data_IF_002136963917
#
_entry.id   IF_002136963917
#
_cell.length_a   1.000
_cell.length_b   1.000
_cell.length_c   1.000
_cell.angle_alpha   90.00
_cell.angle_beta   90.00
_cell.angle_gamma   90.00
#
_symmetry.space_group_name_H-M   'P 1'
#
loop_
_entity.id
_entity.type
_entity.pdbx_description
1 polymer ?
#
# COMPACT_ATOMS: atom_id res chain seq x y z
N UNK A 1 -21.67 -40.33 8.29
CA UNK A 1 -21.23 -40.24 6.62
C UNK A 1 -19.59 -39.77 6.95
N UNK A 2 -18.70 -40.82 6.32
CA UNK A 2 -17.26 -40.55 6.35
C UNK A 2 -17.06 -39.93 4.74
N UNK A 3 -16.81 -38.87 5.10
CA UNK A 3 -16.28 -38.03 3.75
C UNK A 3 -14.67 -38.15 3.23
N UNK A 4 -14.71 -38.45 1.68
CA UNK A 4 -13.54 -38.93 1.29
C UNK A 4 -12.99 -38.00 0.60
N UNK A 5 -11.94 -37.21 0.77
CA UNK A 5 -11.36 -36.09 -0.19
C UNK A 5 -9.88 -36.95 -1.15
N UNK A 6 -9.70 -36.35 -1.97
CA UNK A 6 -8.22 -36.67 -3.20
C UNK A 6 -7.75 -35.57 -3.27
N UNK A 7 -6.24 -35.74 -2.62
CA UNK A 7 -5.45 -34.59 -2.95
C UNK A 7 -4.89 -34.74 -3.65
N UNK A 8 -4.24 -33.43 -4.32
CA UNK A 8 -3.62 -33.50 -5.95
C UNK A 8 -2.39 -33.94 -6.17
N UNK A 9 -1.64 -34.99 -5.02
CA UNK A 9 -1.21 -36.20 -5.32
C UNK A 9 -1.80 -37.46 -5.76
N UNK A 10 -3.28 -37.35 -5.18
CA UNK A 10 -4.26 -38.38 -5.94
C UNK A 10 -4.04 -39.61 -4.57
N UNK A 11 -3.55 -39.14 -3.06
CA UNK A 11 -3.74 -40.12 -1.88
C UNK A 11 -5.47 -39.40 -1.53
N UNK A 12 -6.31 -40.68 -1.10
CA UNK A 12 -7.55 -40.18 -0.70
C UNK A 12 -7.38 -40.32 0.61
N UNK A 13 -7.65 -39.13 1.39
CA UNK A 13 -7.72 -38.85 2.69
C UNK A 13 -9.60 -38.81 3.51
N UNK A 14 -9.49 -39.83 4.19
CA UNK A 14 -10.53 -39.96 5.22
C UNK A 14 -10.98 -39.01 6.21
N UNK A 15 -11.91 -38.20 6.42
CA UNK A 15 -11.91 -37.56 7.37
C UNK A 15 -13.56 -38.06 8.05
N UNK A 16 -13.55 -38.80 9.59
CA UNK A 16 -14.32 -38.91 10.60
C UNK A 16 -14.77 -38.08 10.95
N UNK A 17 -16.10 -37.56 10.61
CA UNK A 17 -16.74 -35.72 11.30
C UNK A 17 -16.88 -36.23 12.97
N UNK A 18 -15.48 -35.74 13.54
CA UNK A 18 -15.74 -35.68 15.19
C UNK A 18 -16.79 -34.96 15.99
N UNK A 19 -17.52 -35.58 16.67
CA UNK A 19 -18.54 -34.50 17.09
C UNK A 19 -18.30 -33.32 17.21
N UNK A 20 -19.29 -32.14 17.38
CA UNK A 20 -19.31 -30.64 17.37
C UNK A 20 -18.44 -30.38 18.74
N UNK A 21 -16.94 -30.61 18.58
CA UNK A 21 -16.46 -29.57 18.93
C UNK A 21 -16.62 -28.15 19.03
N UNK A 22 -16.89 -27.44 19.60
CA UNK A 22 -16.86 -26.00 19.72
C UNK A 22 -15.82 -25.27 19.34
N UNK A 23 -15.73 -25.13 18.09
CA UNK A 23 -14.66 -24.86 17.48
C UNK A 23 -14.78 -22.95 17.60
N UNK A 24 -14.36 -22.42 18.84
CA UNK A 24 -14.38 -21.35 18.76
C UNK A 24 -13.25 -20.39 18.00
N UNK A 25 -13.96 -19.56 16.66
CA UNK A 25 -13.46 -18.95 16.09
C UNK A 25 -12.28 -17.83 16.91
N UNK A 26 -11.33 -17.47 16.72
CA UNK A 26 -10.13 -16.85 17.55
C UNK A 26 -10.96 -15.75 16.93
N UNK A 27 -10.94 -14.43 17.94
CA UNK A 27 -11.38 -13.29 17.93
C UNK A 27 -10.45 -12.56 16.62
N UNK A 28 -11.05 -12.12 15.99
CA UNK A 28 -10.48 -11.41 14.31
C UNK A 28 -9.58 -10.09 14.96
N UNK A 29 -10.02 -9.62 15.96
CA UNK A 29 -9.03 -8.59 16.68
C UNK A 29 -8.01 -8.62 17.93
N UNK A 30 -7.91 -10.14 18.15
CA UNK A 30 -6.41 -10.54 18.71
C UNK A 30 -5.90 -11.66 17.64
N UNK A 31 -5.59 -11.47 16.73
CA UNK A 31 -4.85 -11.45 15.57
C UNK A 31 -4.55 -10.33 15.10
N UNK A 32 -3.52 -9.69 16.13
CA UNK A 32 -2.59 -8.55 14.70
C UNK A 32 -2.22 -9.03 13.53
N UNK A 33 -3.63 -9.18 12.53
CA UNK A 33 -2.89 -8.82 11.01
C UNK A 33 -2.38 -7.81 10.89
N UNK A 34 -1.24 -8.34 9.86
CA UNK A 34 0.12 -7.45 9.55
C UNK A 34 -0.63 -6.50 8.77
N UNK A 35 -1.80 -5.72 8.97
CA UNK A 35 -2.47 -4.66 8.48
C UNK A 35 -2.01 -3.20 8.90
N UNK A 36 -1.34 -2.98 10.07
CA UNK A 36 -0.47 -1.73 9.91
C UNK A 36 0.62 -1.76 9.04
N UNK A 37 0.01 -1.29 7.02
CA UNK A 37 1.18 -0.88 6.16
C UNK A 37 1.75 0.42 6.85
N UNK A 38 3.12 0.09 7.01
CA UNK A 38 4.13 1.32 7.67
C UNK A 38 3.71 2.84 7.32
N UNK A 39 4.02 3.46 7.24
CA UNK A 39 4.23 4.93 6.48
C UNK A 39 4.41 4.79 5.18
N UNK A 40 5.98 4.66 4.85
CA UNK A 40 6.23 4.55 3.96
C UNK A 40 6.55 3.69 2.79
N UNK A 41 5.02 2.15 3.31
CA UNK A 41 4.62 1.34 2.09
C UNK A 41 3.66 2.23 1.37
N UNK A 42 3.37 2.74 2.19
CA UNK A 42 1.88 3.54 1.69
C UNK A 42 2.27 5.08 0.68
N UNK A 43 2.87 5.57 0.93
CA UNK A 43 4.10 6.44 0.21
C UNK A 43 4.75 5.92 -1.13
N UNK A 44 5.17 4.75 -1.14
CA UNK A 44 5.14 4.38 -1.95
C UNK A 44 4.90 4.02 -3.27
N UNK A 45 3.38 3.76 -2.71
CA UNK A 45 2.31 2.68 -3.62
C UNK A 45 1.72 4.31 -4.12
N UNK A 46 1.94 5.92 -3.45
CA UNK A 46 1.71 6.73 -4.16
C UNK A 46 2.10 7.31 -5.33
N UNK A 47 3.54 7.35 -5.17
CA UNK A 47 4.15 7.30 -6.13
C UNK A 47 3.97 6.40 -7.20
N UNK A 48 4.40 5.19 -6.96
CA UNK A 48 3.62 4.25 -8.13
C UNK A 48 2.68 4.53 -8.77
N UNK A 49 1.22 4.88 -7.93
CA UNK A 49 -0.11 5.44 -8.63
C UNK A 49 0.18 6.73 -9.75
N UNK A 50 1.09 7.29 -9.62
CA UNK A 50 1.46 9.04 -10.07
C UNK A 50 2.38 8.36 -11.47
N UNK A 51 3.03 7.38 -10.40
CA UNK A 51 3.88 7.31 -12.23
C UNK A 51 3.18 6.39 -12.77
N UNK A 52 2.35 5.93 -13.22
CA UNK A 52 1.19 4.67 -13.78
C UNK A 52 0.66 5.68 -14.22
N UNK A 53 -0.45 6.90 -13.91
CA UNK A 53 -1.34 7.95 -14.22
C UNK A 53 -0.58 9.12 -15.22
N UNK A 54 0.74 9.30 -14.85
CA UNK A 54 1.47 10.03 -15.80
C UNK A 54 2.33 9.57 -16.96
N UNK A 55 2.26 8.20 -16.96
CA UNK A 55 2.71 7.40 -17.99
C UNK A 55 2.94 7.46 -19.37
N UNK A 56 2.42 9.00 -19.81
CA UNK A 56 2.69 9.42 -21.21
C UNK A 56 3.96 10.93 -20.78
N UNK A 57 3.58 11.06 -20.14
CA UNK A 57 4.52 11.94 -19.12
C UNK A 57 5.33 12.08 -18.08
N UNK A 58 6.96 11.42 -18.70
CA UNK A 58 7.75 11.45 -17.33
C UNK A 58 8.18 12.47 -16.59
N UNK A 59 8.22 13.99 -17.17
CA UNK A 59 8.50 14.96 -16.51
C UNK A 59 7.61 15.69 -15.77
N UNK A 60 6.07 15.90 -16.01
CA UNK A 60 5.22 15.53 -15.34
C UNK A 60 4.90 14.84 -14.27
N UNK A 61 5.16 13.79 -14.17
CA UNK A 61 5.32 12.46 -13.70
C UNK A 61 6.56 12.52 -12.19
N UNK A 62 7.41 13.32 -12.79
CA UNK A 62 8.52 13.20 -11.83
C UNK A 62 8.56 14.52 -11.03
N UNK A 63 7.71 15.66 -11.60
CA UNK A 63 7.25 16.89 -10.81
C UNK A 63 6.08 16.59 -9.51
N UNK A 64 5.03 15.46 -9.99
CA UNK A 64 4.31 15.37 -8.98
C UNK A 64 4.95 14.47 -7.98
N UNK A 65 5.29 13.74 -8.57
CA UNK A 65 6.22 12.55 -7.49
C UNK A 65 7.10 14.11 -6.10
N UNK A 66 7.92 15.18 -6.89
CA UNK A 66 8.46 16.01 -6.27
C UNK A 66 7.34 16.76 -4.94
N UNK A 67 6.41 16.75 -5.50
CA UNK A 67 5.02 17.40 -4.56
C UNK A 67 4.62 16.63 -3.73
N UNK A 68 4.46 15.36 -4.15
CA UNK A 68 4.44 14.25 -2.97
C UNK A 68 5.25 14.19 -1.82
N UNK A 69 6.32 13.83 -2.30
CA UNK A 69 7.66 13.99 -1.13
C UNK A 69 7.92 14.97 -0.49
N UNK A 70 7.68 16.11 -0.88
CA UNK A 70 7.34 16.97 -0.45
C UNK A 70 6.71 17.40 0.77
N UNK A 71 5.15 17.44 0.21
CA UNK A 71 4.46 17.11 1.61
C UNK A 71 4.17 16.24 2.70
N UNK A 72 5.34 14.86 2.38
CA UNK A 72 5.46 14.12 3.24
C UNK A 72 6.63 13.96 4.47
N UNK A 73 8.02 14.31 3.44
CA UNK A 73 9.16 14.88 3.99
C UNK A 73 9.71 16.00 4.63
N UNK A 74 9.03 17.19 3.99
CA UNK A 74 9.33 18.75 4.00
C UNK A 74 10.15 19.10 3.27
N UNK A 75 10.70 18.44 2.35
CA UNK A 75 12.47 18.51 1.09
C UNK A 75 12.48 19.74 1.19
N UNK A 76 11.69 20.65 0.48
CA UNK A 76 12.49 22.07 0.20
C UNK A 76 12.24 22.95 1.36
N UNK A 77 12.00 22.48 2.45
CA UNK A 77 12.08 23.26 4.12
C UNK A 77 13.61 23.20 4.28
N UNK A 78 14.27 21.92 3.93
CA UNK A 78 15.19 21.38 4.23
C UNK A 78 16.44 21.79 3.04
N UNK A 79 16.32 22.64 1.83
CA UNK A 79 16.58 23.01 0.71
C UNK A 79 17.24 22.17 -0.35
N UNK A 80 16.04 20.79 -0.13
CA UNK A 80 16.68 19.97 -1.27
C UNK A 80 16.25 20.39 -3.04
N UNK A 81 15.68 21.37 -2.75
CA UNK A 81 14.64 21.94 -3.80
C UNK A 81 15.10 23.40 -4.53
N UNK A 82 16.28 24.17 -3.64
CA UNK A 82 16.71 25.62 -3.95
C UNK A 82 17.04 25.80 -5.19
N UNK A 83 17.64 24.75 -5.66
CA UNK A 83 18.42 24.96 -7.19
C UNK A 83 17.09 24.41 -8.41
N UNK A 84 15.91 24.32 -8.27
CA UNK A 84 15.01 23.82 -8.80
C UNK A 84 13.58 24.48 -8.81
N UNK A 85 13.19 26.17 -9.30
CA UNK A 85 12.31 26.71 -10.02
C UNK A 85 11.28 26.06 -9.84
N UNK A 86 11.36 24.95 -11.07
CA UNK A 86 9.97 24.91 -11.45
C UNK A 86 9.25 23.38 -10.44
N UNK A 87 10.46 22.83 -9.29
CA UNK A 87 9.68 21.95 -8.22
C UNK A 87 9.32 22.94 -7.15
N UNK A 88 9.67 23.66 -7.03
CA UNK A 88 9.60 24.81 -6.30
C UNK A 88 7.84 25.80 -6.18
N UNK A 89 7.76 25.84 -7.62
CA UNK A 89 6.40 26.44 -8.47
C UNK A 89 5.64 25.77 -8.16
N UNK A 90 5.78 24.58 -8.54
CA UNK A 90 4.82 23.57 -8.30
C UNK A 90 4.32 22.91 -6.94
N UNK A 91 5.42 22.96 -6.04
CA UNK A 91 4.93 22.93 -4.85
C UNK A 91 4.17 23.97 -3.92
N UNK A 92 4.62 25.26 -3.81
CA UNK A 92 3.36 26.27 -3.72
C UNK A 92 2.29 26.52 -4.59
N UNK A 93 2.01 26.04 -5.51
CA UNK A 93 0.84 25.92 -6.43
C UNK A 93 -0.05 24.25 -5.43
N UNK A 94 0.74 23.25 -5.36
CA UNK A 94 -0.31 22.33 -4.51
C UNK A 94 -0.23 22.99 -3.00
N UNK A 95 0.29 23.44 -2.46
CA UNK A 95 -0.18 24.02 -1.32
C UNK A 95 -1.34 25.28 -0.90
N UNK A 96 -1.77 25.96 -2.52
CA UNK A 96 -2.29 26.72 -2.61
C UNK A 96 -3.70 26.22 -3.46
N UNK A 97 -4.39 25.03 -3.72
CA UNK A 97 -4.97 23.61 -4.15
C UNK A 97 -5.89 23.18 -2.73
N UNK A 98 -5.38 23.29 -1.57
CA UNK A 98 -5.74 22.62 -0.39
C UNK A 98 -6.38 23.34 0.51
N UNK A 99 -6.12 25.40 0.49
CA UNK A 99 -6.85 26.09 1.01
C UNK A 99 -8.03 26.63 0.75
#
# INVERSE_FOLDING_TARGET
>A
MDMKFRTTSGAIVSATPLADASVSLADPAAERGVGQVEPEHLLRKQIERVIREYGADPAEAALAVCVILDGNLGLAEDGYFDDDETVLNAILAADQADD
#
